data_IF_049156930615
#
_entry.id   IF_049156930615
#
_cell.length_a   1.000
_cell.length_b   1.000
_cell.length_c   1.000
_cell.angle_alpha   90.00
_cell.angle_beta   90.00
_cell.angle_gamma   90.00
#
_symmetry.space_group_name_H-M   'P 1'
#
loop_
_entity.id
_entity.type
_entity.pdbx_description
1 polymer ?
#
# COMPACT_ATOMS: atom_id res chain seq x y z
N UNK A 1 23.04 -20.02 -7.92
CA UNK A 1 22.05 -19.92 -8.92
C UNK A 1 20.57 -18.91 -8.83
N UNK A 2 19.20 -19.62 -7.95
CA UNK A 2 18.40 -19.11 -7.33
C UNK A 2 18.75 -17.29 -6.50
N UNK A 3 19.20 -18.02 -6.00
CA UNK A 3 19.61 -16.81 -5.03
C UNK A 3 19.88 -15.35 -5.46
N UNK A 4 21.08 -15.80 -6.42
CA UNK A 4 21.11 -14.41 -7.45
C UNK A 4 20.10 -13.83 -8.20
N UNK A 5 19.35 -14.70 -8.58
CA UNK A 5 18.01 -14.38 -9.19
C UNK A 5 16.65 -13.34 -8.46
N UNK A 6 16.57 -14.10 -7.29
CA UNK A 6 15.99 -13.16 -5.91
C UNK A 6 16.60 -11.95 -5.78
N UNK A 7 17.60 -11.70 -5.66
CA UNK A 7 18.54 -10.45 -5.28
C UNK A 7 17.86 -9.25 -6.09
N UNK A 8 18.36 -9.93 -7.91
CA UNK A 8 18.14 -8.70 -8.55
C UNK A 8 16.24 -8.94 -8.84
N UNK A 9 15.48 -9.68 -8.55
CA UNK A 9 14.12 -9.41 -8.36
C UNK A 9 13.88 -8.26 -7.51
N UNK A 10 14.57 -8.56 -6.38
CA UNK A 10 14.30 -7.40 -5.27
C UNK A 10 14.65 -6.19 -5.61
N UNK A 11 15.96 -5.82 -6.16
CA UNK A 11 16.46 -4.77 -6.66
C UNK A 11 15.64 -3.76 -7.54
N UNK A 12 15.13 -4.56 -8.69
CA UNK A 12 13.83 -4.65 -9.78
C UNK A 12 12.75 -3.85 -8.94
N UNK A 13 12.10 -4.66 -8.15
CA UNK A 13 11.07 -4.35 -7.05
C UNK A 13 11.41 -2.63 -6.42
N UNK A 14 12.04 -2.81 -5.83
CA UNK A 14 12.37 -1.32 -5.00
C UNK A 14 12.89 -0.49 -6.37
N UNK A 15 13.18 -0.34 -7.44
CA UNK A 15 13.46 0.65 -8.86
C UNK A 15 11.89 0.61 -8.69
N UNK A 16 11.43 -0.02 -8.73
CA UNK A 16 9.72 -0.50 -9.52
C UNK A 16 8.98 0.67 -8.59
N UNK A 17 9.11 0.52 -7.91
CA UNK A 17 8.19 1.34 -6.19
C UNK A 17 9.16 3.08 -6.31
N UNK A 18 10.19 2.80 -6.47
CA UNK A 18 10.52 4.48 -6.93
C UNK A 18 9.97 5.14 -7.97
N UNK A 19 10.14 4.57 -8.78
CA UNK A 19 9.70 4.80 -10.38
C UNK A 19 8.20 4.99 -10.53
N UNK A 20 7.21 3.93 -10.20
CA UNK A 20 5.62 4.26 -9.56
C UNK A 20 5.09 5.09 -8.68
N UNK A 21 5.69 5.15 -7.79
CA UNK A 21 5.67 6.43 -6.65
C UNK A 21 6.11 8.07 -6.81
N UNK A 22 6.94 8.29 -7.75
CA UNK A 22 7.09 9.30 -8.11
C UNK A 22 6.10 10.28 -8.47
N UNK A 23 6.24 11.77 -7.61
CA UNK A 23 5.11 12.25 -8.13
C UNK A 23 4.94 12.68 -9.35
N UNK A 24 6.31 13.28 -9.97
CA UNK A 24 6.29 13.63 -11.41
C UNK A 24 7.76 12.95 -12.18
N UNK A 25 7.56 11.69 -11.39
CA UNK A 25 8.60 10.31 -12.27
C UNK A 25 7.85 10.41 -13.88
N UNK A 26 9.43 10.04 -14.68
CA UNK A 26 9.14 9.43 -15.80
C UNK A 26 7.91 8.15 -16.25
N UNK A 27 7.32 8.26 -17.00
CA UNK A 27 6.32 7.06 -17.13
C UNK A 27 6.97 5.70 -17.13
N UNK A 28 6.80 5.01 -16.19
CA UNK A 28 7.94 3.41 -16.05
C UNK A 28 7.70 2.23 -17.15
N UNK A 29 8.93 2.41 -17.55
CA UNK A 29 9.55 1.87 -18.82
C UNK A 29 10.91 0.16 -18.68
N UNK A 30 10.76 -0.50 -19.02
CA UNK A 30 11.76 -1.43 -18.66
C UNK A 30 13.33 -0.70 -18.40
N UNK A 31 13.50 0.05 -19.45
CA UNK A 31 14.73 0.98 -19.52
C UNK A 31 14.86 1.49 -18.39
N UNK A 32 14.17 2.61 -18.07
CA UNK A 32 13.55 2.91 -16.59
C UNK A 32 14.13 2.59 -15.08
N UNK A 33 13.34 1.12 -15.42
CA UNK A 33 13.25 0.46 -14.16
C UNK A 33 15.05 -0.07 -14.51
N UNK A 34 15.15 -0.69 -15.05
CA UNK A 34 17.33 -1.51 -15.39
C UNK A 34 17.99 -0.37 -15.18
N UNK A 35 17.98 1.00 -15.62
CA UNK A 35 18.70 2.02 -15.28
C UNK A 35 18.90 2.24 -13.66
N UNK A 36 17.61 2.73 -13.06
CA UNK A 36 17.51 2.58 -11.21
C UNK A 36 17.89 1.52 -10.78
N UNK A 37 17.66 0.60 -11.68
CA UNK A 37 18.35 -1.23 -10.93
C UNK A 37 20.07 -0.86 -10.92
N UNK A 38 20.23 -0.27 -11.81
CA UNK A 38 21.99 -0.66 -12.33
C UNK A 38 22.14 -2.28 -13.04
N UNK A 39 21.01 -2.50 -13.49
CA UNK A 39 20.89 -4.24 -14.27
C UNK A 39 20.72 -3.69 -15.43
N UNK A 40 20.59 -4.92 -16.49
CA UNK A 40 20.71 -4.78 -17.99
C UNK A 40 19.06 -5.52 -18.12
N UNK A 41 18.43 -4.81 -19.47
CA UNK A 41 16.82 -5.74 -19.77
C UNK A 41 16.99 -7.35 -19.41
N UNK A 42 18.12 -7.78 -19.91
CA UNK A 42 18.37 -9.30 -19.81
C UNK A 42 17.56 -9.81 -18.46
N UNK A 43 18.49 -9.23 -17.11
CA UNK A 43 18.10 -9.78 -16.34
C UNK A 43 16.39 -9.31 -15.90
N UNK A 44 16.18 -8.21 -16.08
CA UNK A 44 14.44 -7.70 -16.20
C UNK A 44 13.86 -9.25 -16.74
N UNK A 45 13.70 -9.39 -17.95
CA UNK A 45 13.43 -10.57 -18.44
C UNK A 45 13.36 -11.83 -17.75
N UNK A 46 14.47 -12.12 -17.29
CA UNK A 46 14.73 -13.63 -16.39
C UNK A 46 14.04 -13.37 -15.28
N UNK A 47 13.58 -12.14 -14.94
CA UNK A 47 12.70 -12.45 -13.80
C UNK A 47 11.14 -12.14 -14.33
N UNK A 48 11.35 -11.03 -14.87
CA UNK A 48 9.04 -10.86 -15.68
C UNK A 48 9.20 -11.34 -17.10
N UNK A 49 8.00 -11.34 -17.21
CA UNK A 49 7.63 -11.62 -18.57
C UNK A 49 7.40 -10.06 -19.58
N UNK A 50 6.87 -9.37 -18.58
CA UNK A 50 6.40 -8.08 -19.71
C UNK A 50 6.26 -6.97 -18.34
N UNK A 51 6.41 -5.72 -18.99
CA UNK A 51 5.68 -4.63 -18.26
C UNK A 51 5.18 -4.68 -16.78
N UNK A 52 3.96 -5.10 -17.51
CA UNK A 52 2.68 -4.84 -16.89
C UNK A 52 2.45 -6.17 -15.54
N UNK A 53 3.18 -7.26 -16.01
CA UNK A 53 3.77 -8.25 -15.03
C UNK A 53 4.60 -7.80 -13.99
N UNK A 54 5.39 -6.85 -14.71
CA UNK A 54 6.29 -6.05 -13.47
C UNK A 54 5.59 -5.26 -12.58
N UNK A 55 4.97 -3.95 -13.32
CA UNK A 55 3.97 -3.13 -12.40
C UNK A 55 2.95 -3.45 -11.33
N UNK A 56 2.00 -5.14 -11.79
CA UNK A 56 1.58 -6.25 -10.82
C UNK A 56 2.26 -6.46 -9.68
N UNK A 57 3.26 -6.95 -9.84
CA UNK A 57 4.56 -7.35 -8.82
C UNK A 57 4.84 -6.38 -8.07
N UNK A 58 5.30 -5.27 -8.40
CA UNK A 58 5.70 -4.01 -7.67
C UNK A 58 4.04 -3.53 -6.36
N UNK A 59 3.18 -3.55 -7.01
CA UNK A 59 1.80 -3.36 -6.12
C UNK A 59 1.79 -4.47 -5.30
N UNK A 60 1.54 -5.58 -5.72
CA UNK A 60 1.78 -6.81 -4.93
C UNK A 60 2.76 -6.88 -3.26
N UNK A 61 3.67 -6.70 -3.93
CA UNK A 61 4.89 -6.27 -3.09
C UNK A 61 4.79 -5.10 -1.86
N UNK A 62 4.22 -4.07 -2.52
CA UNK A 62 3.77 -2.86 -1.41
C UNK A 62 2.41 -3.39 -0.52
N UNK A 63 1.68 -4.35 -1.12
CA UNK A 63 -0.01 -4.85 -0.69
C UNK A 63 1.07 -5.85 0.52
N UNK A 64 1.57 -6.65 0.44
CA UNK A 64 2.05 -7.83 1.18
C UNK A 64 2.83 -6.94 2.34
N UNK A 65 3.75 -6.17 2.08
CA UNK A 65 4.34 -5.66 2.84
C UNK A 65 3.27 -4.51 3.64
N UNK A 66 2.55 -4.12 3.22
CA UNK A 66 1.41 -3.54 4.31
C UNK A 66 0.57 -4.15 5.31
N UNK A 67 0.31 -5.29 4.43
CA UNK A 67 -0.81 -6.86 5.39
C UNK A 67 0.19 -7.43 6.27
N UNK A 68 1.62 -7.44 6.17
CA UNK A 68 2.41 -8.28 7.21
C UNK A 68 2.81 -7.40 8.20
N UNK A 69 3.01 -5.69 8.05
CA UNK A 69 3.11 -4.64 9.21
C UNK A 69 1.73 -4.94 10.10
N UNK A 70 0.96 -4.67 9.18
CA UNK A 70 -0.92 -4.56 9.82
C UNK A 70 -0.90 -5.66 10.82
N UNK A 71 -0.76 -6.91 10.27
CA UNK A 71 -1.10 -8.03 11.38
C UNK A 71 -0.03 -8.51 12.48
N UNK A 72 0.96 -8.21 12.05
CA UNK A 72 2.01 -8.12 13.16
C UNK A 72 1.65 -6.79 14.06
N UNK A 73 1.04 -5.97 14.15
CA UNK A 73 0.17 -5.05 14.82
C UNK A 73 -0.47 -5.18 16.37
N UNK A 74 0.10 -5.52 17.63
CA UNK A 74 -0.79 -6.03 18.45
C UNK A 74 -1.90 -4.94 19.12
N UNK A 75 -1.92 -3.62 18.45
CA UNK A 75 -3.00 -2.52 18.92
C UNK A 75 -3.41 -1.37 18.20
N UNK A 76 -4.66 -0.88 17.86
CA UNK A 76 -4.69 -0.05 17.03
C UNK A 76 -3.92 1.08 16.63
N UNK A 77 -3.29 1.71 17.51
CA UNK A 77 -2.31 2.56 17.37
C UNK A 77 -0.86 1.96 16.98
N UNK A 78 -0.50 0.79 17.31
CA UNK A 78 0.62 0.60 16.39
C UNK A 78 0.38 0.05 14.93
N UNK A 79 -0.72 -0.28 14.94
CA UNK A 79 -0.99 -0.89 13.32
C UNK A 79 -0.77 0.65 12.50
N UNK A 80 -1.74 1.70 12.93
CA UNK A 80 -1.40 2.96 12.37
C UNK A 80 -0.26 3.72 12.01
N UNK A 81 0.04 3.68 13.70
CA UNK A 81 2.05 4.21 13.25
C UNK A 81 3.08 3.47 12.56
N UNK A 82 2.65 2.60 12.26
CA UNK A 82 3.56 1.48 11.55
C UNK A 82 2.96 0.94 9.81
N UNK A 83 1.55 1.66 9.56
CA UNK A 83 1.05 1.95 8.59
C UNK A 83 1.43 3.26 7.99
N UNK A 84 1.28 4.04 8.47
CA UNK A 84 2.22 5.47 8.67
C UNK A 84 3.45 5.62 8.21
N UNK A 85 4.38 5.16 9.01
CA UNK A 85 5.93 4.78 8.69
C UNK A 85 6.16 4.26 7.26
N UNK A 86 5.47 3.40 7.01
CA UNK A 86 5.46 2.46 5.55
C UNK A 86 4.63 3.84 4.48
N UNK A 87 3.64 4.40 4.44
CA UNK A 87 3.30 5.27 3.39
C UNK A 87 3.12 6.22 3.50
N UNK A 88 3.74 7.51 4.96
CA UNK A 88 3.81 8.24 4.52
C UNK A 88 5.02 9.13 4.95
N UNK A 89 5.86 8.10 5.78
CA UNK A 89 7.34 8.66 5.81
C UNK A 89 8.16 8.04 4.92
N UNK A 90 7.83 7.03 4.22
CA UNK A 90 8.06 6.83 2.34
C UNK A 90 7.21 7.19 1.10
N UNK A 91 6.85 8.43 0.82
CA UNK A 91 5.43 9.04 0.60
C UNK A 91 5.80 7.73 -1.15
N UNK A 92 7.09 6.81 -1.39
CA UNK A 92 6.67 6.31 -2.52
C UNK A 92 5.68 5.49 -2.85
N UNK A 93 6.00 4.57 -1.52
CA UNK A 93 5.16 3.25 -1.41
C UNK A 93 3.71 3.50 -1.27
N UNK A 94 3.50 4.86 -0.23
CA UNK A 94 2.11 5.26 -0.79
C UNK A 94 1.11 5.69 -1.58
N UNK A 95 2.15 5.90 -2.27
CA UNK A 95 1.84 6.94 -3.75
C UNK A 95 1.27 5.19 -5.06
N UNK A 96 2.16 4.26 -4.27
CA UNK A 96 2.04 3.19 -5.11
C UNK A 96 1.26 2.75 -4.61
N UNK A 97 0.51 2.42 -3.75
CA UNK A 97 -0.93 1.91 -2.75
C UNK A 97 -2.10 2.31 -3.39
N UNK A 98 -1.78 3.36 -2.98
CA UNK A 98 -2.83 4.54 -3.14
C UNK A 98 -3.85 4.93 -4.31
N UNK A 99 -2.55 5.55 -4.71
CA UNK A 99 -2.69 6.79 -5.99
C UNK A 99 -2.46 5.45 -7.84
N UNK A 100 -1.48 4.81 -7.45
CA UNK A 100 -0.67 4.31 -8.73
C UNK A 100 -2.22 3.36 -9.31
N UNK A 101 -3.36 2.73 -9.04
CA UNK A 101 -4.46 2.02 -9.56
C UNK A 101 -4.84 2.89 -10.10
N UNK A 102 -4.99 4.28 -10.28
CA UNK A 102 -6.20 5.60 -10.81
C UNK A 102 -5.06 5.50 -11.68
N UNK A 103 -4.03 5.83 -12.07
CA UNK A 103 -2.96 5.94 -13.12
C UNK A 103 -2.69 4.96 -14.01
N UNK A 104 -2.48 3.97 -13.83
CA UNK A 104 -2.30 2.29 -14.12
C UNK A 104 -3.14 1.57 -14.12
N UNK A 105 -3.90 1.50 -15.86
CA UNK A 105 -4.90 0.77 -16.28
C UNK A 105 -4.97 -0.39 -15.24
N UNK A 106 -3.18 -1.33 -15.55
CA UNK A 106 -3.31 -2.51 -15.21
C UNK A 106 -3.46 -2.76 -13.50
N UNK A 107 -3.53 -2.14 -12.99
CA UNK A 107 -4.13 -2.22 -11.35
C UNK A 107 -5.24 -1.99 -10.80
N UNK A 108 -5.83 -1.50 -11.78
CA UNK A 108 -7.63 -1.35 -11.42
C UNK A 108 -8.11 -2.65 -10.86
N UNK A 109 -7.08 -3.62 -11.51
CA UNK A 109 -8.10 -5.25 -10.89
C UNK A 109 -7.25 -5.70 -9.67
N UNK A 110 -5.79 -5.26 -9.68
CA UNK A 110 -4.97 -5.66 -8.25
C UNK A 110 -5.23 -5.25 -7.43
N UNK A 111 -5.75 -3.79 -7.40
CA UNK A 111 -6.12 -3.09 -6.40
C UNK A 111 -7.67 -3.44 -5.76
N UNK A 112 -8.73 -4.15 -6.65
CA UNK A 112 -9.73 -4.78 -6.64
C UNK A 112 -9.63 -6.41 -5.74
N UNK A 113 -8.55 -7.11 -6.03
CA UNK A 113 -7.93 -8.18 -5.49
C UNK A 113 -7.27 -8.45 -4.35
N UNK A 114 -6.84 -6.95 -3.75
CA UNK A 114 -6.22 -6.51 -2.14
C UNK A 114 -7.53 -5.81 -1.71
N UNK A 115 -8.40 -5.52 -2.06
CA UNK A 115 -9.14 -4.80 -1.20
C UNK A 115 -10.03 -5.87 0.05
N UNK A 116 -10.72 -7.13 -0.96
CA UNK A 116 -11.10 -7.96 0.68
C UNK A 116 -9.98 -8.37 2.03
N UNK A 117 -8.53 -8.38 1.53
CA UNK A 117 -7.94 -8.95 1.99
C UNK A 117 -7.65 -7.90 3.17
N UNK A 118 -7.55 -6.75 3.51
CA UNK A 118 -7.43 -5.53 4.13
C UNK A 118 -8.57 -5.37 4.79
N UNK A 119 -9.95 -5.48 3.80
CA UNK A 119 -11.27 -5.41 4.97
C UNK A 119 -11.17 -6.71 5.93
N UNK A 120 -11.08 -7.78 5.19
CA UNK A 120 -10.87 -9.54 6.54
C UNK A 120 -9.84 -8.92 7.66
N UNK A 121 -8.91 -8.71 7.20
CA UNK A 121 -8.03 -8.76 8.62
C UNK A 121 -8.42 -7.52 9.59
N UNK A 122 -9.20 -6.42 8.94
CA UNK A 122 -9.87 -5.37 10.25
C UNK A 122 -11.47 -6.13 10.80
N UNK A 123 -11.89 -6.94 10.07
CA UNK A 123 -12.83 -7.71 10.44
C UNK A 123 -12.50 -8.79 11.45
N UNK A 124 -11.37 -9.34 11.19
CA UNK A 124 -11.14 -10.63 12.39
C UNK A 124 -10.90 -9.84 13.53
N UNK A 125 -10.15 -8.39 13.27
CA UNK A 125 -10.01 -7.52 14.58
C UNK A 125 -11.26 -6.82 15.60
N UNK A 126 -12.21 -6.46 15.04
CA UNK A 126 -13.67 -6.11 15.24
C UNK A 126 -14.09 -7.10 16.56
N UNK A 127 -13.49 -7.59 17.32
CA UNK A 127 -13.84 -8.77 18.06
C UNK A 127 -15.28 -8.39 18.98
N UNK A 128 -15.50 -6.94 19.09
CA UNK A 128 -16.72 -6.41 20.04
C UNK A 128 -17.36 -7.00 19.42
N UNK A 129 -17.74 -7.01 18.19
CA UNK A 129 -19.28 -7.06 17.19
C UNK A 129 -19.67 -8.50 16.77
N UNK A 130 -20.71 -8.49 17.50
CA UNK A 130 -20.75 -10.06 17.54
C UNK A 130 -21.40 -10.63 16.14
N UNK A 131 -22.65 -9.78 15.61
CA UNK A 131 -23.18 -9.72 14.52
C UNK A 131 -21.86 -9.69 13.03
N UNK A 132 -22.04 -10.36 12.22
CA UNK A 132 -20.63 -10.95 10.95
C UNK A 132 -21.45 -9.95 9.90
N UNK A 133 -22.46 -9.97 9.75
CA UNK A 133 -22.85 -8.95 8.89
C UNK A 133 -22.57 -7.27 9.52
N UNK A 134 -22.97 -6.63 10.52
CA UNK A 134 -22.73 -5.82 11.19
C UNK A 134 -21.10 -5.69 11.35
N UNK A 135 -20.17 -6.61 11.53
CA UNK A 135 -18.95 -6.89 11.64
C UNK A 135 -18.18 -6.49 9.90
N UNK A 136 -18.63 -7.11 8.96
CA UNK A 136 -18.52 -6.64 7.56
C UNK A 136 -18.27 -5.53 7.21
N UNK A 137 -20.00 -4.86 7.39
CA UNK A 137 -20.13 -3.19 6.98
C UNK A 137 -19.08 -2.17 7.60
N UNK A 138 -18.78 -2.62 9.14
CA UNK A 138 -18.20 -1.87 9.93
C UNK A 138 -17.00 -1.59 9.36
N UNK A 139 -15.77 -2.77 8.58
CA UNK A 139 -14.87 -3.06 8.83
C UNK A 139 -14.54 -2.38 6.92
N UNK A 140 -15.26 -2.41 6.10
CA UNK A 140 -15.35 -2.17 4.90
C UNK A 140 -15.91 -0.49 5.26
N UNK A 141 -16.86 0.21 5.78
CA UNK A 141 -16.20 1.24 5.98
C UNK A 141 -15.16 1.82 6.51
N UNK A 142 -14.88 1.27 7.62
CA UNK A 142 -13.52 2.16 7.98
C UNK A 142 -12.49 1.96 7.04
N UNK A 143 -12.18 0.93 6.43
CA UNK A 143 -11.24 0.34 5.58
C UNK A 143 -11.12 1.47 4.03
N UNK A 144 -12.16 1.99 3.82
CA UNK A 144 -12.88 2.83 2.86
C UNK A 144 -12.43 4.38 3.32
N UNK A 145 -12.94 4.60 4.73
CA UNK A 145 -12.75 5.66 4.93
C UNK A 145 -11.03 6.33 5.51
N UNK A 146 -10.40 5.44 5.96
CA UNK A 146 -8.77 5.26 6.04
C UNK A 146 -8.28 5.21 4.53
N UNK A 147 -8.50 5.09 3.55
CA UNK A 147 -7.65 4.63 2.31
C UNK A 147 -8.19 6.55 1.97
N UNK A 148 -9.36 6.91 1.55
CA UNK A 148 -9.53 8.34 1.73
C UNK A 148 -8.59 9.49 2.31
N UNK A 149 -9.06 9.14 3.43
CA UNK A 149 -7.83 9.94 4.92
C UNK A 149 -6.37 10.00 4.07
N UNK A 150 -5.89 8.38 4.01
CA UNK A 150 -4.36 8.79 3.58
C UNK A 150 -4.17 8.81 2.33
N UNK A 151 -4.45 8.46 0.94
CA UNK A 151 -4.93 9.16 -0.25
C UNK A 151 -5.16 11.18 0.26
N UNK A 152 -5.63 11.61 0.94
CA UNK A 152 -5.89 12.89 1.09
C UNK A 152 -4.54 13.63 1.83
N UNK A 153 -4.35 12.84 2.78
CA UNK A 153 -2.85 13.46 3.30
C UNK A 153 -2.10 13.16 2.50
N UNK A 154 -1.66 12.30 1.97
CA UNK A 154 -0.78 12.11 0.86
C UNK A 154 -0.30 13.28 -0.69
N UNK A 155 -1.56 13.82 -0.65
CA UNK A 155 -2.18 14.73 -1.71
C UNK A 155 -1.90 16.34 -0.93
N UNK A 156 -1.45 16.17 -0.18
CA UNK A 156 -1.45 17.56 0.80
C UNK A 156 -2.61 17.73 1.18
N UNK A 157 -4.09 17.20 0.98
CA UNK A 157 -5.32 18.07 0.67
C UNK A 157 -5.59 17.93 2.63
N UNK A 158 -4.96 18.04 3.57
CA UNK A 158 -5.34 17.84 4.98
C UNK A 158 -4.20 18.28 5.54
N UNK A 159 -3.93 19.61 5.97
CA UNK A 159 -3.14 20.45 6.69
C UNK A 159 -2.77 19.81 8.52
N UNK A 160 -2.78 18.61 8.54
CA UNK A 160 -2.64 17.77 10.00
C UNK A 160 -1.10 17.65 9.77
N UNK A 161 -0.93 17.92 11.34
CA UNK A 161 0.58 17.12 11.88
C UNK A 161 0.54 15.21 11.58
N UNK A 162 2.15 15.11 11.67
CA UNK A 162 1.90 13.23 11.16
C UNK A 162 1.18 12.90 12.80
N UNK A 163 1.64 13.78 13.80
CA UNK A 163 0.47 13.33 14.86
C UNK A 163 -0.58 13.33 15.35
N UNK A 164 -1.42 14.45 15.20
CA UNK A 164 -3.02 14.97 14.81
C UNK A 164 -3.20 13.19 13.39
N UNK A 165 -2.64 13.63 12.72
CA UNK A 165 -3.20 12.36 11.70
C UNK A 165 -3.79 11.13 12.31
N UNK A 166 -2.39 10.33 12.76
CA UNK A 166 -2.14 9.28 14.12
C UNK A 166 -3.41 9.01 14.54
N UNK A 167 -3.47 9.98 15.30
CA UNK A 167 -4.35 10.14 16.59
C UNK A 167 -5.88 10.53 16.15
N UNK A 168 -6.31 10.87 14.80
CA UNK A 168 -7.50 11.30 14.25
C UNK A 168 -7.77 8.97 14.15
N UNK A 169 -6.88 8.94 12.96
CA UNK A 169 -6.84 7.43 12.76
C UNK A 169 -7.28 6.54 13.48
N UNK A 170 -6.46 6.32 14.82
CA UNK A 170 -6.62 5.63 15.84
C UNK A 170 -8.01 5.75 16.48
N UNK A 171 -8.66 7.02 16.79
CA UNK A 171 -10.01 7.57 17.27
C UNK A 171 -11.05 6.81 16.52
N UNK A 172 -11.17 6.67 15.39
CA UNK A 172 -11.50 6.45 14.14
C UNK A 172 -12.23 4.99 14.30
N UNK A 173 -10.55 4.04 14.71
CA UNK A 173 -10.45 2.93 14.81
C UNK A 173 -11.27 2.26 16.15
N UNK A 174 -11.14 3.05 17.22
CA UNK A 174 -12.19 3.09 18.20
C UNK A 174 -13.30 3.67 18.31
N UNK A 175 -13.68 4.15 17.26
CA UNK A 175 -14.93 4.38 17.84
C UNK A 175 -15.04 5.74 18.38
N UNK A 176 -14.50 6.51 18.38
CA UNK A 176 -14.19 7.82 19.63
C UNK A 176 -14.41 9.11 18.17
N UNK A 177 -14.43 8.96 17.16
CA UNK A 177 -14.50 10.17 16.06
C UNK A 177 -16.16 10.64 16.27
N UNK A 178 -16.06 12.03 16.73
CA UNK A 178 -17.36 12.68 17.65
C UNK A 178 -18.52 12.47 17.06
N UNK A 179 -19.68 12.25 18.13
CA UNK A 179 -20.82 12.43 17.66
C UNK A 179 -21.38 13.58 16.55
N UNK A 180 -21.97 13.46 15.53
CA UNK A 180 -22.61 14.52 15.16
C UNK A 180 -23.98 15.10 15.54
#
# INVERSE_FOLDING_TARGET
MRERTALRRDELIAAGVKLLGAADGPALTVRAVCREAGLTERYFYECFNDRDGFVRAVYDDVCATAMSALTAADTPRKAVEQFVSLMVDDPTRGRVLLLAPESEPVLTRSGAEWMPNFIDLLQRKLTRIADPVRQAMVATSLIGALTALFTAYLNDRLPATREQFIDFCVDMLLGRVGSF
#
